data_IF_237766095212
#
_entry.id   IF_237766095212
#
_cell.length_a   1.000
_cell.length_b   1.000
_cell.length_c   1.000
_cell.angle_alpha   90.00
_cell.angle_beta   90.00
_cell.angle_gamma   90.00
#
_symmetry.space_group_name_H-M   'P 1'
#
loop_
_entity.id
_entity.type
_entity.pdbx_description
1 polymer ?
#
# COMPACT_ATOMS: atom_id res chain seq x y z
N UNK A 1 -3.01 11.49 -19.38
CA UNK A 1 -2.75 11.86 -17.92
C UNK A 1 -4.08 11.67 -17.27
N UNK A 2 -3.83 11.29 -15.64
CA UNK A 2 -5.08 10.97 -14.78
C UNK A 2 -5.04 12.20 -14.64
N UNK A 3 -6.13 12.73 -14.23
CA UNK A 3 -6.15 14.50 -13.42
C UNK A 3 -5.67 14.25 -12.61
N UNK A 4 -5.71 14.93 -11.71
CA UNK A 4 -5.37 15.19 -10.36
C UNK A 4 -6.84 15.69 -9.68
N UNK A 5 -6.90 14.67 -9.05
CA UNK A 5 -8.48 14.99 -7.71
C UNK A 5 -7.69 15.51 -6.42
N UNK A 6 -8.48 16.96 -6.10
CA UNK A 6 -7.92 17.46 -5.03
C UNK A 6 -9.20 16.50 -4.04
N UNK A 7 -8.87 16.25 -3.23
CA UNK A 7 -9.61 15.21 -2.11
C UNK A 7 -9.29 16.27 -0.49
N UNK A 8 -9.78 16.76 0.35
CA UNK A 8 -10.09 17.31 1.64
C UNK A 8 -9.09 16.28 2.51
N UNK A 9 -8.02 16.45 2.48
CA UNK A 9 -7.24 15.97 3.19
C UNK A 9 -7.78 16.25 5.18
N UNK A 10 -7.95 15.58 5.84
CA UNK A 10 -7.69 15.48 7.36
C UNK A 10 -6.52 15.28 8.02
N UNK A 11 -5.50 16.46 8.59
CA UNK A 11 -4.43 15.98 9.27
C UNK A 11 -4.83 15.41 10.83
N UNK A 12 -4.10 14.13 10.38
CA UNK A 12 -3.71 13.32 11.43
C UNK A 12 -2.88 11.87 10.99
N UNK A 13 -2.15 11.57 11.93
CA UNK A 13 -1.52 10.20 12.46
C UNK A 13 -1.05 10.18 13.27
N UNK A 14 -1.83 8.92 14.71
CA UNK A 14 -1.03 8.38 15.95
C UNK A 14 0.24 7.82 15.63
N UNK A 15 1.02 7.62 16.55
CA UNK A 15 0.98 7.54 17.86
C UNK A 15 2.66 7.71 18.95
N UNK A 16 1.97 7.71 20.43
CA UNK A 16 1.09 7.51 21.54
C UNK A 16 0.73 8.14 22.46
N UNK A 17 -0.80 8.01 22.42
CA UNK A 17 -1.67 8.80 23.02
C UNK A 17 -2.77 9.52 22.36
N UNK A 18 -2.69 9.92 22.03
CA UNK A 18 -3.58 11.15 20.76
C UNK A 18 -2.81 11.95 19.96
N UNK A 19 -2.43 12.27 18.70
CA UNK A 19 -2.03 12.81 17.86
C UNK A 19 -2.39 14.01 17.68
N UNK A 20 -3.86 14.04 18.17
CA UNK A 20 -4.88 14.72 17.05
C UNK A 20 -4.91 16.12 18.47
N UNK A 21 -4.50 17.31 17.44
CA UNK A 21 -4.94 18.56 17.84
C UNK A 21 -6.05 18.40 18.25
N UNK A 22 -6.79 19.37 19.28
CA UNK A 22 -8.07 19.26 19.76
C UNK A 22 -9.19 19.34 19.20
N UNK A 23 -10.10 18.98 18.91
CA UNK A 23 -11.33 18.85 17.59
C UNK A 23 -11.60 20.20 17.39
N UNK A 24 -11.04 21.38 17.78
CA UNK A 24 -11.43 22.99 16.91
C UNK A 24 -10.05 23.00 16.05
N UNK A 25 -8.84 22.70 16.18
CA UNK A 25 -7.89 22.46 15.25
C UNK A 25 -7.74 22.04 14.33
N UNK A 26 -8.60 21.31 13.73
CA UNK A 26 -8.90 20.67 12.21
C UNK A 26 -8.82 21.56 11.50
N UNK A 27 -7.59 21.76 10.21
CA UNK A 27 -7.66 22.44 8.93
C UNK A 27 -7.77 21.61 7.95
N UNK A 28 -8.69 21.52 6.68
CA UNK A 28 -8.32 20.90 5.77
C UNK A 28 -7.44 20.90 5.37
N UNK A 29 -6.88 20.70 4.31
CA UNK A 29 -5.61 21.16 3.38
C UNK A 29 -5.80 20.18 1.99
N UNK A 30 -5.78 20.72 0.95
CA UNK A 30 -5.56 19.77 -0.45
C UNK A 30 -3.85 19.30 -0.66
N UNK A 31 -4.09 17.66 -1.09
CA UNK A 31 -2.60 17.15 -0.73
C UNK A 31 -2.83 16.87 -2.45
N UNK A 32 -1.77 17.06 -3.19
CA UNK A 32 -1.56 16.44 -4.39
C UNK A 32 -1.65 15.05 -4.17
N UNK A 33 -2.30 14.00 -4.79
CA UNK A 33 -1.87 12.91 -4.83
C UNK A 33 -1.99 12.16 -6.50
N UNK A 34 -0.83 11.69 -6.61
CA UNK A 34 -0.30 10.28 -7.49
C UNK A 34 -0.70 9.46 -7.59
N UNK A 35 -0.78 8.36 -8.52
CA UNK A 35 -0.72 7.01 -8.89
C UNK A 35 0.94 6.47 -8.50
N UNK A 36 0.62 5.65 -7.72
CA UNK A 36 2.60 5.10 -7.22
C UNK A 36 3.25 5.19 -9.21
N UNK A 37 2.61 4.52 -9.85
CA UNK A 37 3.15 4.10 -11.18
C UNK A 37 3.57 5.78 -11.43
N UNK A 38 3.09 6.90 -11.50
CA UNK A 38 3.24 7.58 -12.31
C UNK A 38 4.48 8.52 -11.50
N UNK A 39 4.82 8.34 -10.56
CA UNK A 39 6.04 8.73 -9.69
C UNK A 39 7.26 7.76 -10.48
N UNK A 40 6.82 6.67 -10.08
CA UNK A 40 7.89 5.33 -10.48
C UNK A 40 8.60 5.84 -11.79
N UNK A 41 7.62 6.17 -13.18
CA UNK A 41 7.94 6.91 -14.05
C UNK A 41 8.79 7.71 -14.51
N UNK A 42 8.34 8.63 -13.42
CA UNK A 42 9.33 10.00 -13.96
C UNK A 42 10.17 9.88 -13.08
N UNK A 43 10.83 8.81 -12.54
CA UNK A 43 12.18 8.95 -11.85
C UNK A 43 12.62 7.48 -12.68
N UNK A 44 12.02 7.33 -13.91
CA UNK A 44 12.84 5.74 -14.91
C UNK A 44 12.84 4.52 -13.78
N UNK A 45 12.01 4.01 -12.77
CA UNK A 45 11.89 3.13 -12.52
C UNK A 45 10.90 2.08 -12.33
N UNK A 46 11.49 0.98 -12.84
CA UNK A 46 10.48 -0.26 -13.32
C UNK A 46 10.81 -1.18 -12.44
N UNK A 47 11.52 -1.53 -11.58
CA UNK A 47 11.79 -2.46 -10.55
C UNK A 47 12.30 -2.04 -9.44
N UNK A 48 11.01 -2.37 -8.56
CA UNK A 48 11.43 -2.26 -6.67
C UNK A 48 10.85 -3.15 -6.29
N UNK A 49 12.32 -3.32 -5.37
CA UNK A 49 12.55 -4.76 -4.57
C UNK A 49 11.73 -5.15 -3.71
N UNK A 50 11.61 -3.69 -2.85
CA UNK A 50 10.62 -3.98 -1.39
C UNK A 50 9.46 -2.86 -1.62
N UNK A 51 8.45 -2.56 -1.05
CA UNK A 51 7.31 -1.56 -1.40
C UNK A 51 6.70 -2.60 0.32
N UNK A 52 6.63 -1.35 0.91
CA UNK A 52 5.56 -1.37 2.48
C UNK A 52 4.32 -0.16 1.67
N UNK A 53 3.49 -1.12 2.21
CA UNK A 53 1.53 -0.63 1.79
C UNK A 53 1.08 -0.29 3.29
N UNK A 54 1.44 0.80 3.70
CA UNK A 54 0.20 0.79 5.10
C UNK A 54 -0.42 2.43 5.16
N UNK A 55 -1.75 2.53 4.72
CA UNK A 55 -2.86 3.62 4.43
C UNK A 55 -3.91 3.49 4.73
N UNK A 56 -3.93 2.38 6.18
CA UNK A 56 -5.07 3.12 7.22
C UNK A 56 -6.46 2.28 6.42
N UNK A 57 -6.24 1.15 5.52
CA UNK A 57 -7.72 0.65 4.87
C UNK A 57 -7.87 0.92 3.09
N UNK A 58 -7.06 1.38 2.76
CA UNK A 58 -7.49 1.87 1.35
C UNK A 58 -6.30 1.02 0.39
N UNK A 59 -5.63 -0.18 1.04
CA UNK A 59 -4.51 -1.17 0.13
C UNK A 59 -5.57 -1.56 -1.16
N UNK A 60 -6.29 -2.83 -0.68
CA UNK A 60 -6.62 -3.15 -2.07
C UNK A 60 -7.38 -2.45 -3.40
N UNK A 61 -7.61 -0.95 -3.07
CA UNK A 61 -8.13 -0.19 -4.20
C UNK A 61 -6.53 0.80 -4.52
N UNK A 62 -5.64 1.08 -4.00
CA UNK A 62 -4.43 0.74 -4.38
C UNK A 62 -3.26 0.01 -5.12
N UNK A 63 -3.53 -1.11 -4.95
CA UNK A 63 -3.25 -1.89 -5.74
C UNK A 63 -3.65 -2.35 -6.86
N UNK A 64 -5.23 -2.21 -7.09
CA UNK A 64 -5.72 -2.41 -8.04
C UNK A 64 -5.10 -1.30 -9.05
N UNK A 65 -4.76 -0.22 -9.02
CA UNK A 65 -4.18 0.85 -9.89
C UNK A 65 -2.73 0.59 -10.49
N UNK A 66 -2.18 -0.39 -9.92
CA UNK A 66 -0.97 -0.69 -10.60
C UNK A 66 -1.01 -1.43 -11.63
N UNK A 67 0.12 -0.93 -12.57
CA UNK A 67 0.18 -1.66 -13.86
C UNK A 67 1.09 -2.65 -13.80
N UNK A 68 0.95 -3.98 -13.30
CA UNK A 68 1.96 -4.96 -13.07
C UNK A 68 2.73 -5.39 -13.75
N UNK A 69 2.00 -5.29 -15.17
CA UNK A 69 2.55 -5.80 -16.42
C UNK A 69 3.99 -4.55 -16.80
N UNK A 70 4.03 -3.15 -16.15
CA UNK A 70 4.68 -2.24 -16.70
C UNK A 70 5.96 -1.87 -15.49
N UNK A 71 5.81 -2.54 -14.19
CA UNK A 71 6.25 -2.28 -13.05
C UNK A 71 6.10 -3.49 -12.08
N UNK A 72 7.73 -4.57 -12.00
CA UNK A 72 7.82 -5.51 -11.07
C UNK A 72 8.05 -4.52 -9.86
N UNK A 73 7.44 -5.54 -9.01
CA UNK A 73 7.56 -5.64 -7.12
C UNK A 73 7.98 -6.19 -6.88
N UNK A 74 9.34 -6.78 -6.56
CA UNK A 74 9.30 -7.88 -5.94
C UNK A 74 8.89 -8.76 -4.73
N UNK A 75 8.95 -7.65 -3.69
CA UNK A 75 8.24 -7.98 -2.18
C UNK A 75 7.57 -6.79 -1.91
N UNK A 76 6.36 -7.54 -1.38
CA UNK A 76 5.36 -6.34 -0.89
C UNK A 76 5.03 -6.84 1.00
N UNK A 77 4.96 -5.54 1.70
CA UNK A 77 4.56 -5.75 2.98
C UNK A 77 3.29 -5.08 2.85
N UNK A 78 2.07 -5.42 3.34
CA UNK A 78 0.58 -4.54 3.31
C UNK A 78 0.02 -4.65 4.37
N UNK A 79 -0.11 -3.84 5.02
CA UNK A 79 -0.94 -3.32 6.01
C UNK A 79 -2.59 -4.71 5.98
N UNK A 80 -3.08 -5.07 7.29
CA UNK A 80 -4.16 -5.90 7.12
C UNK A 80 -4.82 -5.37 8.39
N UNK A 81 -5.70 -5.01 8.42
CA UNK A 81 -6.62 -5.17 9.62
C UNK A 81 -6.73 -6.77 10.40
N UNK A 82 -6.87 -7.50 9.24
CA UNK A 82 -7.31 -8.88 10.20
C UNK A 82 -6.37 -9.98 9.33
N UNK A 83 -6.15 -11.19 9.98
CA UNK A 83 -4.95 -12.14 9.13
C UNK A 83 -5.72 -12.67 7.91
N UNK A 84 -6.83 -12.42 7.91
CA UNK A 84 -7.69 -13.33 7.03
C UNK A 84 -8.39 -12.37 6.26
N UNK A 85 -7.85 -11.68 5.67
CA UNK A 85 -8.11 -11.01 4.37
C UNK A 85 -8.02 -11.73 2.85
N UNK A 86 -8.96 -12.22 2.63
CA UNK A 86 -9.13 -13.20 2.04
C UNK A 86 -9.69 -12.34 0.46
N UNK A 87 -9.74 -10.93 0.44
CA UNK A 87 -10.29 -10.42 -1.04
C UNK A 87 -8.81 -10.18 -1.33
N UNK A 88 -8.00 -9.60 -0.78
CA UNK A 88 -6.67 -9.65 -0.78
C UNK A 88 -5.78 -10.73 -0.99
N UNK A 89 -5.64 -11.36 -0.37
CA UNK A 89 -4.92 -12.95 -1.23
C UNK A 89 -5.40 -13.48 -2.68
N UNK A 90 -6.40 -13.42 -2.54
CA UNK A 90 -7.12 -13.65 -3.70
C UNK A 90 -6.79 -12.85 -5.14
N UNK A 91 -6.98 -11.60 -4.82
CA UNK A 91 -5.99 -10.25 -5.57
C UNK A 91 -4.52 -10.47 -5.83
N UNK A 92 -4.13 -10.61 -5.17
CA UNK A 92 -2.09 -10.63 -4.87
C UNK A 92 -2.18 -12.11 -5.67
N UNK A 93 -2.88 -12.69 -5.41
CA UNK A 93 -2.80 -14.24 -6.10
C UNK A 93 -2.35 -14.42 -7.52
N UNK A 94 -4.09 -13.48 -8.17
CA UNK A 94 -4.40 -12.98 -9.66
C UNK A 94 -3.18 -12.29 -10.30
N UNK A 95 -2.67 -11.20 -9.66
CA UNK A 95 -1.29 -10.79 -10.08
C UNK A 95 0.08 -11.21 -9.68
N UNK A 96 0.08 -12.49 -9.52
CA UNK A 96 1.68 -13.13 -9.80
C UNK A 96 2.18 -13.56 -8.49
N UNK A 97 1.82 -12.83 -7.44
CA UNK A 97 2.40 -13.12 -5.84
C UNK A 97 2.03 -14.52 -5.38
N UNK A 98 2.69 -14.49 -4.07
CA UNK A 98 2.60 -15.74 -3.40
C UNK A 98 2.76 -14.82 -1.82
N UNK A 99 1.68 -15.75 -1.14
CA UNK A 99 1.76 -14.97 0.09
C UNK A 99 2.69 -16.16 1.19
N UNK A 100 3.75 -15.14 1.72
CA UNK A 100 5.00 -15.86 2.52
C UNK A 100 4.43 -16.19 3.85
N UNK A 101 3.94 -14.76 4.53
CA UNK A 101 3.91 -14.94 5.99
C UNK A 101 2.82 -13.57 6.51
N UNK A 102 2.00 -13.72 7.57
CA UNK A 102 1.51 -12.95 8.14
C UNK A 102 2.58 -12.88 9.66
N UNK A 103 2.93 -10.93 9.59
CA UNK A 103 3.41 -10.30 10.79
C UNK A 103 2.54 -9.86 11.51
N UNK A 104 2.56 -10.43 12.56
CA UNK A 104 1.57 -9.65 13.62
C UNK A 104 2.77 -8.99 15.27
N UNK A 105 2.47 -8.16 15.70
CA UNK A 105 3.83 -7.61 16.78
C UNK A 105 2.28 -6.84 17.60
N UNK A 106 2.65 -5.71 18.49
CA UNK A 106 2.15 -4.66 19.28
C UNK A 106 1.66 -3.51 18.35
N UNK A 107 2.20 -3.00 17.01
CA UNK A 107 2.50 -2.48 15.90
C UNK A 107 1.71 -2.37 15.00
N UNK A 108 2.24 -3.92 14.22
CA UNK A 108 2.02 -4.03 13.06
C UNK A 108 1.37 -5.15 12.76
N UNK A 109 0.32 -5.50 11.50
CA UNK A 109 -0.66 -6.54 10.95
C UNK A 109 -0.06 -6.47 9.28
N UNK A 110 0.62 -7.33 9.67
CA UNK A 110 1.15 -7.31 7.70
C UNK A 110 1.11 -8.52 6.85
N UNK A 111 0.70 -8.60 5.87
CA UNK A 111 0.91 -9.80 4.87
C UNK A 111 1.79 -9.42 4.23
N UNK A 112 3.25 -10.40 4.47
CA UNK A 112 3.97 -10.32 3.69
C UNK A 112 4.22 -11.15 2.32
N UNK A 113 4.15 -10.75 1.10
CA UNK A 113 3.97 -11.34 -0.36
C UNK A 113 5.36 -11.21 -0.96
N UNK A 114 6.10 -12.73 -1.90
CA UNK A 114 6.90 -12.16 -2.98
C UNK A 114 6.27 -12.77 -4.31
N UNK A 115 6.66 -11.83 -5.06
CA UNK A 115 6.49 -11.83 -6.73
C UNK A 115 7.09 -13.51 -7.02
N UNK A 116 6.40 -14.04 -7.76
CA UNK A 116 6.59 -15.39 -8.23
C UNK A 116 7.55 -16.13 -9.23
N UNK A 117 8.16 -14.51 -10.16
CA UNK A 117 9.51 -15.07 -10.71
C UNK A 117 10.81 -15.16 -9.62
N UNK A 118 10.50 -14.08 -8.43
CA UNK A 118 11.85 -14.96 -7.45
C UNK A 118 11.76 -15.95 -6.21
N UNK A 119 10.38 -16.08 -6.26
CA UNK A 119 10.08 -17.43 -5.39
C UNK A 119 11.03 -18.84 -6.31
N UNK A 120 11.73 -19.51 -5.49
CA UNK A 120 11.97 -21.06 -6.33
C UNK A 120 10.30 -21.71 -6.05
N UNK A 121 10.36 -22.19 -7.83
CA UNK A 121 9.15 -23.01 -8.02
C UNK A 121 9.66 -24.31 -7.07
N UNK A 122 8.47 -24.65 -6.09
CA UNK A 122 8.77 -26.38 -5.37
C UNK A 122 8.08 -27.51 -6.08
#
# INVERSE_FOLDING_TARGET
MQQHKSMTGWTYMNGWGAFLGNEGDYRSFEAQCFPLYSILRAINVTTVDYFSLDIEGAELSVLKTIPWEAVLIKTLSIEVRNKTDEKLKDYMKSVGFQFVRFLKNGFSHDHIYAHSSITLSN
#
